data_IF_687591715409
#
_entry.id   IF_687591715409
#
_cell.length_a   1.000
_cell.length_b   1.000
_cell.length_c   1.000
_cell.angle_alpha   90.00
_cell.angle_beta   90.00
_cell.angle_gamma   90.00
#
_symmetry.space_group_name_H-M   'P 1'
#
loop_
_entity.id
_entity.type
_entity.pdbx_description
1 polymer ?
#
# COMPACT_ATOMS: atom_id res chain seq x y z
N UNK A 1 -4.16 7.70 1.09
CA UNK A 1 -3.73 6.81 0.62
C UNK A 1 -3.80 6.81 -0.85
N UNK A 2 -2.37 6.31 -1.94
CA UNK A 2 -2.77 6.24 -3.16
C UNK A 2 -1.69 5.08 -3.61
N UNK A 3 -2.66 4.14 -4.87
CA UNK A 3 -2.65 2.87 -4.90
C UNK A 3 -2.15 2.97 -5.89
N UNK A 4 -1.21 2.17 -6.90
CA UNK A 4 -0.94 2.22 -8.20
C UNK A 4 -0.48 0.68 -8.61
N UNK A 5 -0.88 -0.32 -9.65
CA UNK A 5 -0.65 -1.68 -10.08
C UNK A 5 -0.51 -1.35 -11.35
N UNK A 6 0.59 -1.58 -11.95
CA UNK A 6 0.97 -2.07 -13.69
C UNK A 6 1.89 -2.75 -14.27
N UNK A 7 1.86 -3.60 -15.15
CA UNK A 7 2.40 -4.55 -15.89
C UNK A 7 3.94 -4.26 -16.64
N UNK A 8 5.28 -4.80 -15.88
CA UNK A 8 6.28 -3.82 -16.84
C UNK A 8 6.93 -5.07 -17.49
N UNK A 9 6.74 -4.96 -18.59
CA UNK A 9 7.01 -5.93 -19.75
C UNK A 9 8.39 -6.33 -20.14
N UNK A 10 9.42 -5.26 -19.39
CA UNK A 10 10.59 -5.60 -19.74
C UNK A 10 10.80 -6.95 -18.67
N UNK A 11 10.53 -6.39 -17.67
CA UNK A 11 10.54 -7.88 -16.24
C UNK A 11 9.99 -8.85 -16.46
N UNK A 12 8.38 -8.87 -16.97
CA UNK A 12 7.40 -9.49 -17.47
C UNK A 12 6.68 -9.88 -15.93
N UNK A 13 6.81 -8.69 -15.47
CA UNK A 13 6.25 -8.69 -13.89
C UNK A 13 5.15 -7.70 -13.64
N UNK A 14 4.14 -8.16 -12.70
CA UNK A 14 3.15 -7.09 -11.84
C UNK A 14 3.55 -6.59 -11.19
N UNK A 15 3.62 -4.95 -11.07
CA UNK A 15 4.19 -4.36 -10.19
C UNK A 15 3.27 -3.68 -9.51
N UNK A 16 3.36 -3.35 -8.35
CA UNK A 16 2.43 -2.26 -7.56
C UNK A 16 3.20 -1.33 -6.37
N UNK A 17 2.47 -0.12 -5.99
CA UNK A 17 3.02 0.60 -5.34
C UNK A 17 1.82 1.33 -4.35
N UNK A 18 2.11 1.70 -2.85
CA UNK A 18 1.41 2.23 -2.06
C UNK A 18 2.14 3.04 -1.31
N UNK A 19 1.41 4.31 -1.15
CA UNK A 19 1.73 5.54 -0.61
C UNK A 19 0.87 5.83 0.20
N UNK A 20 1.42 6.07 1.38
CA UNK A 20 0.48 6.50 2.33
C UNK A 20 1.44 8.46 3.34
N UNK A 21 0.25 9.12 3.78
CA UNK A 21 0.69 10.22 4.36
C UNK A 21 0.34 9.89 5.79
N UNK A 22 1.08 10.32 6.32
CA UNK A 22 0.75 10.06 8.04
C UNK A 22 0.41 11.74 7.99
N UNK A 23 -0.54 11.79 9.27
CA UNK A 23 -0.54 12.89 9.56
C UNK A 23 0.03 13.49 10.88
N UNK A 24 1.37 12.81 11.16
CA UNK A 24 2.04 13.11 12.17
C UNK A 24 2.94 15.01 12.13
N UNK A 25 2.76 15.60 12.56
CA UNK A 25 3.53 16.79 12.50
C UNK A 25 4.51 16.98 11.70
N UNK A 26 5.57 16.21 11.64
CA UNK A 26 6.62 16.19 10.74
C UNK A 26 6.45 15.84 9.09
N UNK A 27 4.69 15.36 8.93
CA UNK A 27 4.13 14.77 7.31
C UNK A 27 5.01 14.14 7.27
N UNK A 28 5.60 12.89 7.70
CA UNK A 28 5.93 11.82 6.98
C UNK A 28 5.17 11.00 6.05
N UNK A 29 6.10 10.61 5.54
CA UNK A 29 5.29 9.62 3.88
C UNK A 29 5.81 8.52 3.82
N UNK A 30 4.91 7.32 3.86
CA UNK A 30 5.71 5.85 3.78
C UNK A 30 5.29 5.39 2.07
N UNK A 31 6.22 5.02 1.70
CA UNK A 31 5.84 4.15 0.09
C UNK A 31 6.32 2.90 0.32
N UNK A 32 5.19 1.97 -0.28
CA UNK A 32 5.74 0.63 -0.21
C UNK A 32 5.67 0.46 -1.97
N UNK A 33 6.75 -1.00 -1.84
CA UNK A 33 6.20 -1.47 -3.30
C UNK A 33 6.44 -2.62 -3.14
N UNK A 34 5.84 -3.68 -4.45
CA UNK A 34 6.63 -5.32 -4.77
C UNK A 34 6.42 -5.79 -6.13
N UNK A 35 6.59 -6.45 -6.67
CA UNK A 35 6.45 -7.30 -7.78
C UNK A 35 6.41 -8.81 -7.79
N UNK A 36 5.35 -9.21 -8.63
CA UNK A 36 4.89 -10.41 -8.63
C UNK A 36 4.72 -10.99 -10.15
N UNK A 37 5.13 -12.18 -10.64
CA UNK A 37 5.06 -12.68 -12.04
C UNK A 37 3.33 -12.65 -12.45
N UNK A 38 2.72 -12.61 -11.38
CA UNK A 38 0.83 -12.57 -11.55
C UNK A 38 0.60 -11.62 -10.95
N UNK A 39 -0.52 -11.43 -11.10
CA UNK A 39 -1.23 -10.05 -11.06
C UNK A 39 -2.04 -10.65 -9.56
N UNK A 40 -2.43 -11.71 -9.42
CA UNK A 40 -3.07 -12.26 -8.54
C UNK A 40 -2.49 -11.99 -7.18
N UNK A 41 -1.28 -12.55 -7.76
CA UNK A 41 -0.32 -12.13 -6.40
C UNK A 41 0.01 -10.82 -5.94
N UNK A 42 0.71 -10.06 -7.27
CA UNK A 42 0.20 -8.55 -6.73
C UNK A 42 -0.55 -8.35 -5.76
N UNK A 43 -2.02 -8.47 -6.56
CA UNK A 43 -3.07 -7.72 -5.79
C UNK A 43 -2.94 -8.53 -4.69
N UNK A 44 -3.04 -9.25 -4.33
CA UNK A 44 -2.76 -10.05 -2.78
C UNK A 44 -1.75 -9.57 -1.66
N UNK A 45 -1.06 -9.23 -2.38
CA UNK A 45 0.39 -8.58 -1.69
C UNK A 45 0.02 -7.41 -1.39
N UNK A 46 -0.45 -6.36 -2.10
CA UNK A 46 -1.07 -4.66 -2.00
C UNK A 46 -2.37 -5.17 -1.11
N UNK A 47 -3.45 -6.12 -1.15
CA UNK A 47 -4.13 -5.89 -0.24
C UNK A 47 -3.95 -6.55 0.98
N UNK A 48 -3.18 -7.12 1.47
CA UNK A 48 -2.04 -7.51 2.42
C UNK A 48 -1.55 -6.04 3.37
N UNK A 49 -0.95 -5.47 2.91
CA UNK A 49 0.09 -4.30 3.11
C UNK A 49 -1.23 -3.44 3.40
N UNK A 50 -2.51 -3.30 2.55
CA UNK A 50 -3.43 -2.46 3.02
C UNK A 50 -3.84 -2.51 4.42
N UNK A 51 -4.19 -3.96 4.70
CA UNK A 51 -4.36 -4.66 5.83
C UNK A 51 -3.54 -4.42 6.97
N UNK A 52 -2.73 -4.09 6.36
CA UNK A 52 -1.79 -4.47 7.63
C UNK A 52 -1.78 -2.90 8.20
N UNK A 53 -1.38 -1.65 7.01
CA UNK A 53 -1.89 -0.09 7.41
C UNK A 53 -3.07 0.04 8.07
N UNK A 54 -4.04 -0.73 7.49
CA UNK A 54 -5.47 -0.38 8.55
C UNK A 54 -5.37 -0.81 10.01
N UNK A 55 -4.64 -1.85 10.30
CA UNK A 55 -4.47 -2.32 11.43
C UNK A 55 -3.49 -1.57 13.00
N UNK A 56 -2.45 -1.41 11.77
CA UNK A 56 -1.13 -0.62 12.95
C UNK A 56 -2.40 1.26 13.17
N UNK A 57 -2.88 1.45 12.37
CA UNK A 57 -3.95 3.09 12.33
C UNK A 57 -4.99 2.92 13.83
N UNK A 58 -5.80 1.66 13.64
CA UNK A 58 -6.45 1.61 14.61
C UNK A 58 -5.77 1.22 16.00
N UNK A 59 -4.64 0.34 15.92
CA UNK A 59 -3.68 0.31 17.05
C UNK A 59 -3.46 1.58 17.73
N UNK A 60 -2.78 2.59 16.72
CA UNK A 60 -2.54 3.57 17.36
C UNK A 60 -3.61 4.77 17.75
N UNK A 61 -4.83 4.43 18.13
CA UNK A 61 -5.72 5.01 19.15
C UNK A 61 -5.92 5.92 17.76
N UNK A 62 -6.03 6.39 16.58
CA UNK A 62 -6.50 6.97 15.99
C UNK A 62 -8.07 6.36 15.28
N UNK A 63 -9.25 6.67 15.22
CA UNK A 63 -10.34 5.92 15.51
C UNK A 63 -10.74 6.51 14.06
N UNK A 64 -10.42 7.85 14.09
CA UNK A 64 -11.24 8.22 12.42
C UNK A 64 -11.09 7.26 11.23
N UNK A 65 -12.19 7.58 10.93
CA UNK A 65 -12.29 6.47 9.38
C UNK A 65 -11.55 6.49 8.11
N UNK A 66 -11.47 5.75 8.09
CA UNK A 66 -9.91 5.50 6.79
C UNK A 66 -11.11 5.57 5.64
N UNK A 67 -10.83 7.02 5.18
CA UNK A 67 -11.33 7.17 3.80
C UNK A 67 -10.45 6.78 2.63
N UNK A 68 -10.48 5.65 1.94
CA UNK A 68 -9.51 5.07 0.65
C UNK A 68 -9.80 5.60 -0.76
#
# INVERSE_FOLDING_TARGET
MRVQIWHSPQLNEWRWSLYTKTYAPKGDSHQQTGSRKEIREAMNDLATTIEHLIELREKGGDSEGINI
#
